data_IF_869426911436
#
_entry.id   IF_869426911436
#
_cell.length_a   1.000
_cell.length_b   1.000
_cell.length_c   1.000
_cell.angle_alpha   90.00
_cell.angle_beta   90.00
_cell.angle_gamma   90.00
#
_symmetry.space_group_name_H-M   'P 1'
#
loop_
_entity.id
_entity.type
_entity.pdbx_description
1 polymer ?
#
# COMPACT_ATOMS: atom_id res chain seq x y z
N UNK A 1 -23.39 5.70 15.03
CA UNK A 1 -24.07 7.09 14.49
C UNK A 1 -23.14 7.97 13.49
N UNK A 2 -23.24 7.87 12.07
CA UNK A 2 -22.75 8.54 11.15
C UNK A 2 -22.96 10.24 11.65
N UNK A 3 -21.64 10.82 11.92
CA UNK A 3 -21.60 12.20 11.94
C UNK A 3 -21.01 12.48 10.97
N UNK A 4 -22.44 13.45 10.47
CA UNK A 4 -22.22 14.46 9.29
C UNK A 4 -21.77 16.21 9.61
N UNK A 5 -20.90 16.45 9.12
CA UNK A 5 -20.07 17.80 8.73
C UNK A 5 -20.55 18.57 7.75
N UNK A 6 -21.03 19.97 8.31
CA UNK A 6 -19.99 20.76 6.58
C UNK A 6 -19.38 21.45 7.28
N UNK A 7 -18.47 21.65 5.66
CA UNK A 7 -16.37 22.02 5.66
C UNK A 7 -16.43 22.70 4.63
N UNK A 8 -15.78 23.62 4.27
CA UNK A 8 -15.39 23.83 2.99
C UNK A 8 -14.16 23.32 2.71
N UNK A 9 -14.49 23.42 0.97
CA UNK A 9 -12.68 23.27 0.37
C UNK A 9 -11.75 24.18 0.43
N UNK A 10 -10.33 24.04 0.58
CA UNK A 10 -9.81 24.46 0.60
C UNK A 10 -8.43 24.46 0.04
N UNK A 11 -7.82 25.80 -0.89
CA UNK A 11 -6.97 25.58 -1.84
C UNK A 11 -5.45 25.41 -0.92
N UNK A 12 -4.90 24.44 -1.95
CA UNK A 12 -3.36 23.98 -1.38
C UNK A 12 -2.55 23.96 -2.28
N UNK A 13 -1.71 25.20 -2.83
CA UNK A 13 -1.29 25.39 -4.08
C UNK A 13 -1.82 24.79 -5.31
N UNK A 14 -1.65 23.61 -5.93
CA UNK A 14 -2.40 23.51 -7.01
C UNK A 14 -3.41 22.80 -7.04
N UNK A 15 -3.52 22.20 -5.50
CA UNK A 15 -4.82 21.00 -5.23
C UNK A 15 -5.53 21.41 -4.56
N UNK A 16 -6.46 21.02 -3.95
CA UNK A 16 -7.69 21.22 -2.70
C UNK A 16 -7.46 20.27 -2.09
N UNK A 17 -7.95 20.83 -0.46
CA UNK A 17 -8.13 20.08 0.43
C UNK A 17 -9.35 20.40 1.70
N UNK A 18 -9.93 19.42 1.85
CA UNK A 18 -10.81 19.32 2.98
C UNK A 18 -10.29 19.29 4.90
N UNK A 19 -10.79 20.01 5.74
CA UNK A 19 -10.07 20.12 6.73
C UNK A 19 -11.15 19.27 7.90
N UNK A 20 -10.60 17.80 8.18
CA UNK A 20 -11.12 16.97 9.14
C UNK A 20 -10.89 16.72 10.32
N UNK A 21 -11.75 16.81 10.94
CA UNK A 21 -11.91 17.03 12.86
C UNK A 21 -11.44 16.01 13.31
N UNK A 22 -9.82 16.21 14.24
CA UNK A 22 -9.35 15.40 14.82
C UNK A 22 -10.37 14.16 15.38
N UNK A 23 -11.78 14.71 15.68
CA UNK A 23 -12.76 13.36 16.16
C UNK A 23 -13.03 12.65 15.10
N UNK A 24 -12.96 13.02 14.16
CA UNK A 24 -13.55 12.23 13.42
C UNK A 24 -12.54 11.45 12.12
N UNK A 25 -11.38 11.97 12.21
CA UNK A 25 -10.12 11.05 12.09
C UNK A 25 -9.70 10.26 13.22
N UNK A 26 -9.76 10.17 14.49
CA UNK A 26 -9.49 9.38 15.54
C UNK A 26 -10.88 8.25 15.50
N UNK A 27 -12.22 8.55 15.17
CA UNK A 27 -13.17 7.61 14.82
C UNK A 27 -13.08 6.79 14.21
N UNK A 28 -12.44 7.55 12.50
CA UNK A 28 -12.34 6.77 11.32
C UNK A 28 -11.10 5.42 11.43
N UNK A 29 -10.51 5.55 12.23
CA UNK A 29 -9.52 4.70 12.10
C UNK A 29 -8.15 5.13 11.03
N UNK A 30 -8.71 6.27 10.42
CA UNK A 30 -7.57 6.69 9.39
C UNK A 30 -5.88 7.49 10.05
N UNK A 31 -5.21 7.07 9.51
CA UNK A 31 -3.96 7.36 9.63
C UNK A 31 -3.06 8.41 9.39
N UNK A 32 -1.93 8.15 8.19
CA UNK A 32 -1.18 8.92 7.87
C UNK A 32 -1.51 8.84 6.23
N UNK A 33 -1.47 7.80 5.63
CA UNK A 33 -1.65 7.89 4.58
C UNK A 33 -3.13 6.83 4.10
N UNK A 34 -3.32 7.55 3.02
CA UNK A 34 -5.18 7.39 2.82
C UNK A 34 -4.96 7.00 0.75
N UNK A 35 -6.22 6.19 0.42
CA UNK A 35 -7.05 5.97 -0.89
C UNK A 35 -7.84 7.10 -1.08
N UNK A 36 -7.94 7.96 -1.75
CA UNK A 36 -8.95 8.51 -2.59
C UNK A 36 -9.87 7.97 -3.33
N UNK A 37 -10.68 7.42 -3.38
CA UNK A 37 -12.12 6.76 -4.96
C UNK A 37 -12.78 7.91 -5.26
N UNK A 38 -13.01 7.75 -6.65
CA UNK A 38 -14.52 8.66 -7.22
C UNK A 38 -15.01 8.04 -7.43
N UNK A 39 -16.31 8.23 -6.39
CA UNK A 39 -17.38 7.03 -7.02
C UNK A 39 -19.01 8.12 -7.19
N UNK A 40 -19.04 7.79 -8.11
CA UNK A 40 -20.10 9.03 -8.84
C UNK A 40 -20.26 10.66 -8.44
N UNK A 41 -20.62 11.19 -7.11
CA UNK A 41 -20.97 12.60 -7.11
C UNK A 41 -20.06 12.77 -5.64
N UNK A 42 -19.26 11.41 -5.10
CA UNK A 42 -18.37 11.59 -4.13
C UNK A 42 -17.30 11.10 -4.04
N UNK A 43 -16.43 11.51 -2.91
CA UNK A 43 -15.19 11.13 -2.92
C UNK A 43 -15.16 10.07 -1.78
N UNK A 44 -14.77 9.01 -1.99
CA UNK A 44 -14.56 7.91 -0.77
C UNK A 44 -13.03 7.51 0.05
N UNK A 45 -12.65 8.38 1.28
CA UNK A 45 -11.46 8.20 1.90
C UNK A 45 -11.37 7.03 2.29
N UNK A 46 -10.55 6.35 2.65
CA UNK A 46 -10.07 5.04 3.27
C UNK A 46 -8.75 4.72 3.74
N UNK A 47 -8.45 4.36 4.59
CA UNK A 47 -6.72 4.00 4.88
C UNK A 47 -6.31 3.11 3.64
N UNK A 48 -4.97 4.16 3.57
CA UNK A 48 -4.11 3.12 2.39
C UNK A 48 -4.10 1.51 2.72
N UNK A 49 -3.96 0.23 1.85
CA UNK A 49 -4.19 -0.93 2.29
C UNK A 49 -1.72 -0.34 2.61
N UNK A 50 -1.28 -0.76 3.84
CA UNK A 50 -0.04 -1.47 3.77
C UNK A 50 0.71 -2.23 2.93
N UNK A 51 1.45 -2.01 1.69
CA UNK A 51 2.05 -2.39 1.01
C UNK A 51 2.83 -3.88 1.58
N UNK A 52 2.72 -5.06 1.28
CA UNK A 52 3.11 -6.37 1.68
C UNK A 52 2.47 -7.12 2.94
N UNK A 53 0.98 -6.30 3.06
CA UNK A 53 0.36 -7.02 4.19
C UNK A 53 -0.38 -8.35 3.90
N UNK A 54 -0.25 -9.43 5.08
CA UNK A 54 0.25 -10.82 4.85
C UNK A 54 1.84 -11.88 4.24
N UNK A 55 2.32 -10.65 3.52
CA UNK A 55 3.38 -11.13 2.76
C UNK A 55 4.03 -12.00 4.09
N UNK A 56 4.37 -11.75 5.05
CA UNK A 56 5.01 -12.84 5.96
C UNK A 56 3.93 -14.24 6.41
N UNK A 57 3.03 -14.26 6.18
CA UNK A 57 2.05 -15.12 6.47
C UNK A 57 2.27 -16.32 5.11
N UNK A 58 1.87 -15.39 4.28
CA UNK A 58 2.28 -15.74 2.40
C UNK A 58 3.93 -16.80 2.19
N UNK A 59 5.11 -16.04 2.89
CA UNK A 59 6.12 -16.50 2.72
C UNK A 59 6.54 -17.61 3.92
N UNK A 60 5.99 -17.66 5.23
CA UNK A 60 5.75 -18.76 5.86
C UNK A 60 4.83 -20.09 5.43
N UNK A 61 3.91 -19.96 4.48
CA UNK A 61 3.28 -20.79 3.94
C UNK A 61 4.37 -21.79 2.91
N UNK A 62 4.68 -20.39 2.13
CA UNK A 62 5.89 -20.81 0.79
C UNK A 62 6.71 -21.71 1.42
N UNK A 63 7.45 -21.70 2.53
CA UNK A 63 8.61 -22.34 2.88
C UNK A 63 8.41 -23.87 3.58
N UNK A 64 6.95 -23.65 4.38
CA UNK A 64 6.32 -25.20 4.62
C UNK A 64 5.79 -25.88 3.18
N UNK A 65 5.34 -25.81 2.30
CA UNK A 65 5.26 -26.55 1.66
C UNK A 65 5.98 -26.50 0.41
N UNK A 66 7.20 -25.90 0.61
CA UNK A 66 8.35 -25.99 -0.28
C UNK A 66 8.23 -25.41 -1.95
N UNK A 67 7.21 -24.50 -1.46
CA UNK A 67 6.76 -23.45 -2.47
C UNK A 67 8.33 -22.60 -3.26
N UNK A 68 9.28 -22.47 -2.26
CA UNK A 68 10.15 -21.11 -2.64
C UNK A 68 11.91 -22.36 -2.89
N UNK A 69 11.60 -23.72 -3.28
CA UNK A 69 12.62 -24.51 -3.73
C UNK A 69 13.05 -24.09 -5.61
N UNK A 70 14.46 -24.11 -5.50
CA UNK A 70 14.51 -23.62 -7.17
C UNK A 70 13.71 -24.69 -8.00
N UNK A 71 13.07 -24.50 -8.84
CA UNK A 71 12.76 -25.81 -10.17
C UNK A 71 13.96 -26.39 -10.87
N UNK A 72 14.82 -25.15 -10.93
CA UNK A 72 16.26 -25.63 -12.21
C UNK A 72 17.40 -25.55 -11.49
N UNK A 73 18.19 -26.51 -11.74
CA UNK A 73 19.24 -26.53 -10.74
C UNK A 73 20.11 -25.57 -10.94
N UNK A 74 20.50 -24.67 -9.97
CA UNK A 74 21.99 -23.31 -10.16
C UNK A 74 22.74 -23.90 -11.35
N UNK A 75 22.86 -23.56 -12.65
CA UNK A 75 23.75 -23.79 -13.31
C UNK A 75 24.95 -22.42 -13.34
N UNK A 76 25.90 -22.75 -13.44
CA UNK A 76 26.62 -21.96 -13.82
C UNK A 76 26.40 -21.21 -15.16
N UNK A 77 26.04 -20.02 -15.64
CA UNK A 77 26.20 -19.70 -16.97
C UNK A 77 27.73 -19.32 -17.56
N UNK A 78 27.95 -19.54 -18.93
CA UNK A 78 29.28 -19.03 -19.09
C UNK A 78 29.80 -17.59 -18.82
N UNK A 79 29.13 -16.32 -18.60
CA UNK A 79 29.12 -15.19 -18.28
C UNK A 79 29.27 -14.88 -16.52
N UNK A 80 29.53 -16.25 -16.06
CA UNK A 80 29.58 -16.33 -14.36
C UNK A 80 30.73 -16.79 -14.32
N UNK A 81 31.48 -17.85 -15.79
CA UNK A 81 32.82 -18.18 -15.61
C UNK A 81 34.21 -17.27 -16.24
N UNK A 82 33.26 -16.34 -16.82
CA UNK A 82 34.35 -15.77 -17.51
C UNK A 82 34.34 -14.15 -16.02
N UNK A 83 35.66 -13.51 -16.29
CA UNK A 83 35.88 -12.52 -15.45
C UNK A 83 35.87 -11.49 -15.99
N UNK A 84 35.40 -10.45 -15.63
CA UNK A 84 34.16 -9.23 -16.02
C UNK A 84 35.58 -8.67 -16.08
N UNK A 85 36.36 -8.26 -17.59
CA UNK A 85 37.20 -7.13 -17.59
C UNK A 85 36.10 -5.98 -17.94
N UNK A 86 36.61 -4.78 -17.16
CA UNK A 86 35.98 -3.39 -16.94
C UNK A 86 37.11 -2.64 -18.43
#
# INVERSE_FOLDING_TARGET
>A
MSKMIRTRIVKIGNSQGVRIPKLLLEQSGIQTDVEIEVEGDHLTIRNARRLRTGWEQAFAAMAKEQDDVLLDPVNSTDWEQSEWEW
#
